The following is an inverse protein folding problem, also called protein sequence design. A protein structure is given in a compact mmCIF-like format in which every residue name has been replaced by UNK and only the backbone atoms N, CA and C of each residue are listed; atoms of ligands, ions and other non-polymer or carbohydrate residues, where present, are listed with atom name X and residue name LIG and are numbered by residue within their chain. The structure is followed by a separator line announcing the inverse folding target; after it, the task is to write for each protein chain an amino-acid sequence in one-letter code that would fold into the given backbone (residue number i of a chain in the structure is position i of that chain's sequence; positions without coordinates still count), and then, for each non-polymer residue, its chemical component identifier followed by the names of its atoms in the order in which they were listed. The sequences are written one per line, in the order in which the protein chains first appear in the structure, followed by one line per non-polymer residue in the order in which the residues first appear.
data_IF_576880075598
#
_entry.id   IF_576880075598
#
_cell.length_a   1.000
_cell.length_b   1.000
_cell.length_c   1.000
_cell.angle_alpha   90.00
_cell.angle_beta   90.00
_cell.angle_gamma   90.00
#
_symmetry.space_group_name_H-M   'P 1'
#
loop_
_entity.id
_entity.type
_entity.pdbx_description
1 polymer ?
#
# COMPACT_ATOMS: atom_id res chain seq x y z
N UNK A 1 -22.00 22.52 10.32
CA UNK A 1 -21.21 21.42 10.82
C UNK A 1 -21.63 20.24 9.53
N UNK A 2 -22.53 19.82 9.77
CA UNK A 2 -23.24 18.43 9.25
C UNK A 2 -22.27 18.78 7.66
N UNK A 3 -22.93 19.56 7.26
CA UNK A 3 -22.68 20.02 5.75
C UNK A 3 -20.61 19.66 5.21
N UNK A 4 -20.32 20.20 6.04
CA UNK A 4 -18.18 19.86 5.79
C UNK A 4 -18.12 18.53 5.74
N UNK A 5 -18.71 17.76 6.63
CA UNK A 5 -18.22 16.42 7.40
C UNK A 5 -18.79 15.77 5.54
N UNK A 6 -20.14 15.70 5.12
CA UNK A 6 -20.79 14.91 4.46
C UNK A 6 -19.45 15.27 2.85
N UNK A 7 -19.33 16.93 2.47
CA UNK A 7 -18.77 16.78 1.68
C UNK A 7 -17.40 16.27 1.74
N UNK A 8 -16.28 15.80 2.60
CA UNK A 8 -15.35 15.73 3.03
C UNK A 8 -15.21 13.89 2.98
N UNK A 9 -16.49 13.03 3.12
CA UNK A 9 -16.46 12.10 3.08
C UNK A 9 -16.59 11.65 1.82
N UNK A 10 -17.19 12.06 1.02
CA UNK A 10 -17.90 12.03 -0.86
C UNK A 10 -16.63 12.43 -1.26
N UNK A 11 -15.59 12.96 -1.22
CA UNK A 11 -14.01 13.51 -1.74
C UNK A 11 -13.07 12.36 -1.36
N UNK A 12 -13.50 11.05 -0.45
CA UNK A 12 -12.96 10.29 -0.17
C UNK A 12 -12.56 8.96 -1.68
N UNK A 13 -11.40 9.15 -2.03
CA UNK A 13 -11.16 8.32 -3.28
C UNK A 13 -10.90 6.91 -2.67
N UNK A 14 -11.96 6.26 -3.84
CA UNK A 14 -11.87 4.19 -3.63
C UNK A 14 -10.74 4.02 -3.16
N UNK A 15 -10.18 3.01 -2.40
CA UNK A 15 -9.33 1.92 -2.10
C UNK A 15 -8.94 1.39 -3.72
N UNK A 16 -7.95 0.70 -3.73
CA UNK A 16 -7.47 -0.20 -5.17
C UNK A 16 -7.74 -1.47 -4.34
N UNK A 17 -8.73 -2.45 -5.03
CA UNK A 17 -9.36 -3.48 -5.20
C UNK A 17 -8.44 -4.82 -4.69
N UNK A 18 -7.16 -4.60 -4.83
CA UNK A 18 -5.91 -5.55 -4.37
C UNK A 18 -5.91 -5.50 -2.83
N UNK A 19 -5.69 -4.38 -2.11
CA UNK A 19 -5.51 -3.87 -1.37
C UNK A 19 -6.78 -4.44 -0.26
N UNK A 20 -7.86 -4.08 -0.27
CA UNK A 20 -8.90 -4.74 -0.10
C UNK A 20 -9.16 -6.55 0.22
N UNK A 21 -8.83 -6.79 -0.91
CA UNK A 21 -9.10 -8.12 -1.54
C UNK A 21 -7.64 -8.64 -0.06
N UNK A 22 -6.92 -8.24 0.10
CA UNK A 22 -5.63 -8.97 0.94
C UNK A 22 -5.62 -8.46 1.99
N UNK A 23 -6.32 -7.43 2.60
CA UNK A 23 -6.86 -7.19 3.70
C UNK A 23 -8.35 -8.29 4.35
N UNK A 24 -9.04 -8.83 3.55
CA UNK A 24 -9.92 -9.62 3.61
C UNK A 24 -9.59 -11.14 3.90
N UNK A 25 -8.82 -11.28 2.76
CA UNK A 25 -7.65 -12.78 2.88
C UNK A 25 -7.40 -12.55 4.25
N UNK A 26 -6.37 -11.35 4.89
CA UNK A 26 -5.66 -12.09 5.62
C UNK A 26 -6.22 -11.91 7.07
N UNK A 27 -7.16 -10.97 7.14
CA UNK A 27 -8.01 -10.98 8.55
C UNK A 27 -9.08 -11.84 8.62
N UNK A 28 -9.65 -12.26 7.63
CA UNK A 28 -10.82 -13.47 7.54
C UNK A 28 -10.23 -15.00 8.12
N UNK A 29 -9.02 -15.45 6.97
CA UNK A 29 -8.20 -16.47 7.22
C UNK A 29 -8.02 -17.09 8.21
N UNK A 30 -8.36 -18.39 8.77
CA UNK A 30 -8.25 -19.31 10.23
C UNK A 30 -6.53 -19.21 9.69
N UNK A 31 -6.22 -19.99 8.91
CA UNK A 31 -4.29 -20.03 8.80
C UNK A 31 -4.16 -19.54 7.28
N UNK A 32 -3.10 -18.60 7.45
CA UNK A 32 -2.63 -17.63 6.25
C UNK A 32 -1.89 -18.35 5.66
N UNK A 33 -1.89 -18.42 4.40
CA UNK A 33 -1.06 -19.34 2.55
C UNK A 33 -0.17 -18.16 2.19
N UNK A 34 1.10 -18.31 2.55
CA UNK A 34 1.57 -17.12 1.82
C UNK A 34 1.76 -16.99 0.36
N UNK A 35 1.34 -18.86 -0.41
CA UNK A 35 0.82 -18.15 -1.68
C UNK A 35 0.19 -18.31 -1.61
N UNK A 36 -1.63 -17.88 -1.22
CA UNK A 36 -2.67 -16.97 -1.65
C UNK A 36 -2.03 -15.22 -1.19
N UNK A 37 -1.46 -14.54 -0.24
CA UNK A 37 -0.94 -13.35 -0.48
C UNK A 37 -0.13 -13.54 -1.53
N UNK A 38 1.05 -14.05 -1.93
CA UNK A 38 1.35 -13.60 -3.19
C UNK A 38 0.83 -13.83 -4.19
N UNK A 39 -0.32 -14.41 -4.84
CA UNK A 39 -1.00 -14.36 -5.91
C UNK A 39 -1.82 -13.25 -5.70
N UNK A 40 -2.84 -12.55 -4.57
CA UNK A 40 -3.48 -12.08 -4.59
C UNK A 40 -2.32 -10.28 -4.71
N UNK A 41 -0.75 -10.44 -4.19
CA UNK A 41 -0.59 -9.28 -4.67
C UNK A 41 0.31 -9.11 -6.15
N UNK A 42 0.71 -10.75 -6.72
CA UNK A 42 0.93 -10.22 -8.31
C UNK A 42 -0.36 -10.26 -9.20
N UNK A 43 -1.30 -10.37 -8.51
CA UNK A 43 -2.44 -10.19 -9.82
C UNK A 43 -2.58 -8.39 -10.06
N UNK A 44 -2.01 -7.68 -9.51
CA UNK A 44 -1.23 -6.31 -9.64
C UNK A 44 -0.13 -6.08 -9.59
N UNK A 45 0.48 -5.70 -10.82
CA UNK A 45 1.43 -5.30 -11.04
C UNK A 45 1.97 -4.11 -10.41
N UNK A 46 1.39 -3.13 -10.18
CA UNK A 46 1.67 -1.78 -9.48
C UNK A 46 1.95 -1.96 -7.96
N UNK A 47 0.90 -2.72 -7.61
CA UNK A 47 1.43 -3.15 -5.97
C UNK A 47 2.51 -3.75 -5.55
N UNK A 48 2.49 -4.66 -6.57
CA UNK A 48 4.13 -5.71 -6.65
C UNK A 48 4.86 -4.63 -6.92
N UNK A 49 5.57 -3.62 -7.66
CA UNK A 49 6.15 -3.02 -8.06
C UNK A 49 6.44 -1.83 -6.55
N UNK A 50 5.28 -1.18 -6.69
CA UNK A 50 6.07 -0.42 -4.78
C UNK A 50 6.32 -0.96 -4.04
N UNK A 51 5.34 -2.71 -3.42
CA UNK A 51 5.79 -3.05 -2.20
C UNK A 51 7.83 -3.56 -2.80
N UNK A 52 7.74 -4.40 -3.87
CA UNK A 52 9.14 -4.29 -3.57
C UNK A 52 10.24 -2.92 -3.75
N UNK A 53 10.37 -1.84 -4.34
CA UNK A 53 10.49 -0.60 -3.97
C UNK A 53 10.91 -0.32 -2.21
N UNK A 54 9.59 -0.68 -2.00
CA UNK A 54 9.86 -0.11 -0.43
C UNK A 54 10.31 -0.74 0.46
N UNK A 55 10.61 -1.80 0.01
CA UNK A 55 11.15 -2.87 1.03
C UNK A 55 12.84 -3.27 0.16
N UNK A 56 13.24 -2.99 -0.62
CA UNK A 56 14.40 -2.49 -0.98
C UNK A 56 14.89 -0.96 -0.55
N UNK A 57 13.98 -0.06 0.04
CA UNK A 57 14.79 0.91 0.27
C UNK A 57 15.60 1.24 1.15
N UNK A 58 16.37 2.12 1.46
CA UNK A 58 17.71 2.71 2.46
C UNK A 58 17.15 2.33 3.83
N UNK A 59 15.65 2.79 4.31
CA UNK A 59 15.20 2.28 5.31
C UNK A 59 15.46 1.11 5.78
N UNK A 60 15.65 -0.19 5.15
CA UNK A 60 15.48 -1.70 5.33
C UNK A 60 16.30 -2.53 5.58
N UNK A 61 17.54 -1.02 4.40
CA UNK A 61 19.26 -1.80 4.41
C UNK A 61 19.31 -2.92 4.42
N UNK A 62 18.59 -4.04 3.97
CA UNK A 62 19.05 -5.66 3.53
C UNK A 62 20.35 -5.26 2.69
N UNK A 63 21.11 -7.02 3.12
CA UNK A 63 22.29 -6.86 2.17
C UNK A 63 21.99 -7.15 0.91
N UNK A 64 20.83 -7.81 0.38
CA UNK A 64 20.38 -8.93 -1.48
C UNK A 64 19.20 -8.00 -1.49
N UNK A 65 19.04 -7.75 -2.71
CA UNK A 65 18.30 -7.18 -3.39
C UNK A 65 16.83 -8.34 -2.98
N UNK A 66 15.57 -7.61 -2.73
CA UNK A 66 14.13 -8.56 -2.93
C UNK A 66 13.84 -8.15 -4.06
N UNK A 67 13.45 -9.57 -4.74
CA UNK A 67 12.95 -9.70 -6.03
C UNK A 67 11.35 -10.12 -6.05
N UNK A 68 11.21 -10.79 -4.76
CA UNK A 68 9.74 -11.80 -4.55
C UNK A 68 9.14 -11.49 -3.74
N UNK A 69 7.47 -11.64 -3.45
CA UNK A 69 6.96 -11.17 -2.58
C UNK A 69 6.90 -12.40 -1.49
N UNK A 70 7.18 -13.57 -1.56
CA UNK A 70 7.35 -14.61 -0.65
C UNK A 70 8.51 -14.42 0.38
N UNK A 71 9.64 -13.54 -0.45
CA UNK A 71 11.03 -13.39 -0.05
C UNK A 71 10.72 -11.75 0.88
N UNK A 72 9.77 -10.89 0.80
CA UNK A 72 9.54 -10.11 1.19
C UNK A 72 8.72 -10.38 2.53
N UNK A 73 7.72 -11.05 2.24
CA UNK A 73 6.71 -11.94 3.43
C UNK A 73 7.48 -12.79 4.37
N UNK A 74 8.81 -13.65 4.07
CA UNK A 74 10.02 -14.24 5.27
C UNK A 74 10.28 -13.02 5.66
N UNK A 75 10.93 -11.86 5.14
CA UNK A 75 11.96 -10.87 6.26
C UNK A 75 10.63 -10.07 7.16
N UNK A 76 9.44 -9.43 6.85
CA UNK A 76 8.68 -8.71 7.06
C UNK A 76 7.65 -9.21 7.63
N UNK A 77 7.17 -10.54 7.41
CA UNK A 77 5.94 -11.16 7.81
C UNK A 77 4.55 -10.37 7.09
N UNK A 78 3.43 -11.09 7.25
CA UNK A 78 2.79 -11.31 6.58
C UNK A 78 1.31 -9.71 6.84
N UNK A 79 1.72 -9.70 8.37
CA UNK A 79 0.97 -8.80 8.58
C UNK A 79 2.03 -7.00 8.15
N UNK A 80 3.10 -7.02 8.32
CA UNK A 80 3.77 -5.77 7.44
C UNK A 80 3.20 -5.73 6.42
N UNK A 81 3.62 -6.70 5.38
CA UNK A 81 3.24 -6.99 4.15
C UNK A 81 1.74 -6.32 3.80
N UNK A 82 1.58 -6.46 4.91
CA UNK A 82 -0.43 -5.94 4.64
C UNK A 82 -0.84 -4.58 4.95
N UNK A 83 -0.22 -3.69 5.87
CA UNK A 83 -0.01 -2.46 6.29
C UNK A 83 0.98 -1.76 5.37
N UNK A 84 1.42 -2.41 5.17
CA UNK A 84 2.34 -1.33 4.18
C UNK A 84 1.80 -0.74 2.53
N UNK A 85 1.01 -2.14 1.75
CA UNK A 85 0.81 -2.30 0.87
C UNK A 85 -0.92 -1.34 1.17
N UNK A 86 -1.84 -1.18 1.95
CA UNK A 86 -2.49 -0.67 2.67
C UNK A 86 -2.40 1.09 2.92
N UNK A 87 -1.54 1.14 3.43
CA UNK A 87 -0.38 2.59 3.31
C UNK A 87 -0.12 3.32 2.16
N UNK A 88 0.26 2.51 1.21
CA UNK A 88 0.65 2.54 0.37
C UNK A 88 -0.49 2.86 -0.86
N UNK A 89 -1.23 2.03 -1.02
CA UNK A 89 -2.67 2.56 -1.67
C UNK A 89 -3.59 3.67 -0.93
N UNK A 90 -3.65 3.96 0.53
CA UNK A 90 -3.62 5.37 0.66
C UNK A 90 -3.56 6.44 0.25
N UNK A 91 -1.95 6.16 -0.02
CA UNK A 91 -1.07 7.46 -0.18
C UNK A 91 -1.52 7.76 -1.67
N UNK A 92 -1.29 6.76 -2.61
CA UNK A 92 -1.45 6.90 -3.67
C UNK A 92 -2.86 7.30 -4.44
N UNK A 93 -3.87 7.00 -3.31
CA UNK A 93 -5.44 7.62 -3.81
C UNK A 93 -5.67 8.87 -3.00
N UNK A 94 -4.71 9.97 -1.78
CA UNK A 94 -5.01 10.94 -1.89
C UNK A 94 -4.18 11.61 -2.57
N UNK A 95 -4.95 12.74 -3.30
CA UNK A 95 -4.23 14.01 -4.46
C UNK A 95 -3.77 14.89 -3.50
N UNK A 96 -2.45 15.16 -3.28
CA UNK A 96 -1.87 16.52 -2.62
C UNK A 96 -2.28 17.31 -3.66
N UNK A 97 -3.38 18.41 -3.18
CA UNK A 97 -3.48 19.48 -4.13
C UNK A 97 -2.32 20.34 -4.38
N UNK A 98 -1.32 19.95 -5.69
CA UNK A 98 0.00 20.76 -5.74
C UNK A 98 0.04 21.83 -5.86
N UNK A 99 -0.81 22.54 -6.28
CA UNK A 99 -1.03 24.22 -6.60
C UNK A 99 -0.48 24.89 -5.71
N UNK A 100 -0.27 24.92 -4.57
CA UNK A 100 0.06 25.97 -3.23
C UNK A 100 1.58 25.58 -3.49
N UNK A 101 1.88 24.08 -3.90
CA UNK A 101 3.45 23.91 -3.87
C UNK A 101 4.14 24.99 -4.45
N UNK A 102 3.66 24.67 -5.60
CA UNK A 102 4.59 25.57 -7.07
C UNK A 102 4.63 27.22 -6.61
N UNK A 103 3.93 28.01 -5.54
CA UNK A 103 3.86 28.81 -5.30
C UNK A 103 5.03 29.59 -4.19
N UNK A 104 5.00 28.41 -2.86
CA UNK A 104 6.07 28.63 -2.33
C UNK A 104 7.75 28.46 -2.53
N UNK A 105 7.80 27.95 -3.78
CA UNK A 105 9.54 27.89 -4.41
C UNK A 105 9.36 28.82 -5.38
N UNK A 106 8.64 29.28 -5.84
CA UNK A 106 8.72 30.89 -6.57
C UNK A 106 9.57 32.21 -6.10
N UNK A 107 9.69 32.47 -4.59
CA UNK A 107 9.75 33.35 -3.94
C UNK A 107 11.01 32.76 -3.32
#
# INVERSE_FOLDING_TARGET
MKEVLQTAINDLPPLPKTALELREYVDTAKDIKISEVEKIIKSDSLVFMELLKLVNSAYYSFANTINSVSHAISLLGVINVKNIILINALRSSFKVDTRLQNLICKY
#
